data_IF_214419026712
#
_entry.id   IF_214419026712
#
_cell.length_a   1.000
_cell.length_b   1.000
_cell.length_c   1.000
_cell.angle_alpha   90.00
_cell.angle_beta   90.00
_cell.angle_gamma   90.00
#
_symmetry.space_group_name_H-M   'P 1'
#
loop_
_entity.id
_entity.type
_entity.pdbx_description
1 polymer ?
#
# COMPACT_ATOMS: atom_id res chain seq x y z
N UNK A 1 12.09 -9.56 -14.26
CA UNK A 1 10.63 -9.14 -13.51
C UNK A 1 10.50 -9.65 -12.71
N UNK A 2 11.13 -8.89 -11.29
CA UNK A 2 10.68 -9.28 -9.82
C UNK A 2 9.28 -8.76 -9.71
N UNK A 3 8.12 -10.19 -9.57
CA UNK A 3 6.70 -10.27 -8.88
C UNK A 3 6.59 -9.06 -7.58
N UNK A 4 5.61 -8.40 -7.94
CA UNK A 4 5.72 -7.11 -7.10
C UNK A 4 4.74 -7.83 -5.72
N UNK A 5 4.79 -7.55 -4.51
CA UNK A 5 3.88 -7.81 -3.17
C UNK A 5 2.27 -7.52 -3.42
N UNK A 6 1.35 -8.59 -3.17
CA UNK A 6 0.01 -8.09 -3.33
C UNK A 6 -0.09 -7.08 -2.27
N UNK A 7 -1.10 -6.13 -2.55
CA UNK A 7 -1.19 -4.49 -1.85
C UNK A 7 -1.95 -4.77 -0.76
N UNK A 8 -1.69 -4.16 0.72
CA UNK A 8 -2.38 -4.22 1.87
C UNK A 8 -3.26 -3.10 1.84
N UNK A 9 -4.16 -3.34 2.96
CA UNK A 9 -5.19 -3.07 3.36
C UNK A 9 -4.94 -1.12 3.03
N UNK A 10 -3.79 -0.91 3.72
CA UNK A 10 -3.63 0.43 3.96
C UNK A 10 -2.92 0.74 1.93
N UNK A 11 -1.89 -0.06 1.10
CA UNK A 11 -2.12 0.50 0.31
C UNK A 11 -3.15 0.58 -0.91
N UNK A 12 -3.89 -0.30 -0.68
CA UNK A 12 -5.56 -0.11 -1.34
C UNK A 12 -5.80 1.26 -1.23
N UNK A 13 -6.40 1.68 0.07
CA UNK A 13 -6.43 2.70 0.63
C UNK A 13 -6.19 4.14 -0.14
N UNK A 14 -4.29 4.61 0.33
CA UNK A 14 -3.77 5.44 0.12
C UNK A 14 -3.17 5.89 -1.45
N UNK A 15 -2.68 4.33 -2.02
CA UNK A 15 -2.65 4.17 -3.31
C UNK A 15 -3.50 5.40 -4.47
N UNK A 16 -4.93 4.77 -4.62
CA UNK A 16 -5.37 6.10 -5.61
C UNK A 16 -6.08 7.23 -4.85
N UNK A 17 -5.97 7.84 -3.42
CA UNK A 17 -6.04 8.94 -2.89
C UNK A 17 -4.70 9.82 -3.14
N UNK A 18 -3.63 9.21 -3.19
CA UNK A 18 -2.21 9.99 -2.79
C UNK A 18 -2.12 11.29 -3.74
N UNK A 19 -2.62 11.01 -4.97
CA UNK A 19 -2.03 12.25 -6.04
C UNK A 19 -3.03 12.89 -5.49
N UNK A 20 -4.16 13.10 -4.98
CA UNK A 20 -5.18 14.13 -4.59
C UNK A 20 -4.50 14.75 -3.59
N UNK A 21 -4.10 14.01 -2.33
CA UNK A 21 -3.76 14.66 -1.29
C UNK A 21 -2.46 15.57 -1.81
N UNK A 22 -1.31 15.12 -2.66
CA UNK A 22 -0.83 16.05 -3.29
C UNK A 22 -0.58 17.13 -3.85
N UNK A 23 -2.17 17.02 -4.75
CA UNK A 23 -2.42 18.16 -5.31
C UNK A 23 -3.05 18.99 -4.21
N UNK A 24 -3.17 18.73 -3.47
CA UNK A 24 -4.10 19.43 -2.72
C UNK A 24 -2.58 20.00 -1.74
N UNK A 25 -1.99 19.35 -1.18
CA UNK A 25 -0.80 19.92 -0.62
C UNK A 25 0.32 20.04 -0.96
N UNK A 26 0.87 20.91 -2.39
CA UNK A 26 2.02 20.66 -3.03
C UNK A 26 3.32 21.20 -2.52
N UNK A 27 2.89 21.77 -1.12
CA UNK A 27 4.39 22.02 -0.30
C UNK A 27 4.43 20.70 0.62
N UNK A 28 3.84 20.27 0.82
CA UNK A 28 4.29 19.13 1.77
C UNK A 28 5.16 17.90 1.07
N UNK A 29 6.14 17.55 1.97
CA UNK A 29 6.79 16.33 1.48
C UNK A 29 6.30 15.18 1.59
N UNK A 30 6.38 13.94 0.73
CA UNK A 30 5.80 12.38 0.26
C UNK A 30 5.62 11.93 1.84
N UNK A 31 6.45 12.35 3.11
CA UNK A 31 6.36 11.52 4.29
C UNK A 31 5.93 12.68 5.17
N UNK A 32 5.39 14.12 5.13
CA UNK A 32 4.13 14.24 5.31
C UNK A 32 2.79 14.28 5.21
N UNK A 33 2.75 14.28 3.63
CA UNK A 33 1.58 13.75 3.02
C UNK A 33 1.09 12.68 3.58
N UNK A 34 2.22 11.37 3.62
CA UNK A 34 1.73 9.84 4.21
C UNK A 34 1.27 10.22 5.67
N UNK A 35 1.97 10.86 6.57
CA UNK A 35 1.63 10.96 7.92
C UNK A 35 0.31 11.42 8.45
N UNK A 36 -0.32 12.77 7.42
CA UNK A 36 -1.84 12.90 7.23
C UNK A 36 -2.71 12.16 6.82
N UNK A 37 -2.41 11.25 5.61
CA UNK A 37 -3.08 9.77 5.10
C UNK A 37 -3.39 8.94 6.25
N UNK A 38 -2.17 8.78 7.03
CA UNK A 38 -2.24 8.18 8.19
C UNK A 38 -3.43 7.97 9.18
N UNK A 39 -3.14 9.52 9.65
CA UNK A 39 -4.52 10.51 10.64
C UNK A 39 -5.56 10.11 9.78
N UNK A 40 -6.17 10.18 8.66
CA UNK A 40 -7.89 10.24 7.51
C UNK A 40 -7.81 8.62 8.04
N UNK A 41 -7.00 8.08 7.40
CA UNK A 41 -7.22 6.30 7.48
C UNK A 41 -7.73 5.77 8.97
N UNK A 42 -7.00 6.54 9.83
CA UNK A 42 -7.48 5.69 11.60
C UNK A 42 -8.53 6.40 11.71
N UNK A 43 -9.65 7.06 11.10
CA UNK A 43 -10.78 7.83 11.03
C UNK A 43 -11.48 7.34 10.20
N UNK A 44 -11.22 6.00 9.67
CA UNK A 44 -12.51 5.38 8.75
C UNK A 44 -13.20 5.05 9.76
N UNK A 45 -14.46 4.82 9.02
CA UNK A 45 -15.64 3.85 9.48
C UNK A 45 -15.21 1.86 9.32
N UNK A 46 -15.66 1.74 10.63
CA UNK A 46 -15.53 0.42 10.52
C UNK A 46 -15.99 -0.92 9.28
N UNK A 47 -16.90 -0.02 9.10
CA UNK A 47 -17.52 -0.86 7.77
C UNK A 47 -16.47 -0.28 6.09
N UNK A 48 -15.76 0.39 6.43
CA UNK A 48 -14.76 1.02 5.55
C UNK A 48 -13.52 -0.09 5.60
N UNK A 49 -13.57 0.34 6.89
CA UNK A 49 -12.15 -0.71 7.39
C UNK A 49 -12.02 -2.51 6.75
N UNK A 50 -13.39 -2.84 7.30
CA UNK A 50 -13.46 -4.54 6.82
C UNK A 50 -13.83 -4.41 5.61
N UNK A 51 -14.34 -3.27 4.44
CA UNK A 51 -14.91 -3.62 3.11
C UNK A 51 -12.70 -3.63 2.96
N UNK A 52 -12.20 -3.03 3.18
CA UNK A 52 -10.56 -2.92 3.01
C UNK A 52 -9.73 -3.93 3.11
N UNK A 53 -10.06 -4.73 4.22
CA UNK A 53 -9.30 -5.88 4.73
C UNK A 53 -10.20 -7.09 3.66
N UNK A 54 -11.43 -7.25 3.25
CA UNK A 54 -11.69 -8.25 2.73
C UNK A 54 -10.82 -7.89 1.66
N UNK A 55 -10.74 -6.50 0.70
CA UNK A 55 -10.53 -6.49 -0.72
C UNK A 55 -8.54 -6.98 -0.25
N UNK A 56 -7.99 -6.70 0.40
CA UNK A 56 -6.67 -7.02 1.29
C UNK A 56 -6.57 -8.51 0.64
N UNK A 57 -7.57 -9.08 1.30
CA UNK A 57 -7.45 -10.83 1.34
C UNK A 57 -7.65 -11.22 -0.06
N UNK A 58 -8.38 -10.80 -0.77
CA UNK A 58 -8.77 -10.85 -1.96
C UNK A 58 -7.40 -10.52 -2.90
N UNK A 59 -7.02 -9.51 -2.81
CA UNK A 59 -5.77 -9.44 -3.74
C UNK A 59 -4.49 -9.99 -3.54
N UNK A 60 -4.49 -10.44 -1.94
CA UNK A 60 -3.58 -11.61 -1.65
C UNK A 60 -3.89 -12.91 -2.19
N UNK A 61 -5.33 -13.27 -2.14
CA UNK A 61 -5.53 -14.93 -2.80
C UNK A 61 -5.62 -14.98 -4.23
N UNK A 62 -5.99 -13.54 -4.82
CA UNK A 62 -5.45 -13.41 -6.37
C UNK A 62 -4.38 -13.63 -6.81
N UNK A 63 -3.16 -12.86 -6.23
CA UNK A 63 -1.66 -13.11 -6.17
C UNK A 63 -1.15 -14.68 -6.24
N UNK A 64 -1.78 -15.14 -4.87
CA UNK A 64 -1.14 -16.67 -4.92
C UNK A 64 -1.76 -17.17 -6.08
N UNK A 65 -2.98 -17.20 -6.87
CA UNK A 65 -3.35 -17.79 -7.59
C UNK A 65 -2.88 -17.56 -8.95
N UNK A 66 -2.55 -16.55 -9.44
CA UNK A 66 -1.82 -16.04 -10.50
C UNK A 66 -0.47 -16.11 -10.35
N UNK A 67 0.46 -16.48 -9.24
CA UNK A 67 1.84 -16.30 -8.73
C UNK A 67 2.08 -17.62 -7.95
N UNK A 68 1.89 -19.13 -8.25
CA UNK A 68 2.14 -20.13 -7.32
C UNK A 68 3.64 -20.09 -7.38
N UNK A 69 3.90 -20.54 -6.17
CA UNK A 69 5.43 -20.66 -5.69
C UNK A 69 5.73 -18.65 -5.44
N UNK A 70 5.47 -17.90 -5.82
CA UNK A 70 5.60 -16.32 -5.17
C UNK A 70 6.02 -16.51 -3.58
N UNK A 71 7.45 -16.23 -3.12
CA UNK A 71 7.91 -16.38 -1.81
C UNK A 71 8.61 -14.93 -1.56
N UNK A 72 8.36 -13.96 -0.27
CA UNK A 72 8.63 -13.31 0.13
C UNK A 72 10.04 -13.19 0.19
N UNK A 73 11.17 -12.62 -0.31
CA UNK A 73 12.42 -12.71 -0.15
C UNK A 73 12.67 -10.46 0.18
N UNK A 74 13.06 -10.55 1.02
CA UNK A 74 13.08 -9.18 1.35
C UNK A 74 14.88 -8.67 1.00
N UNK A 75 15.39 -8.12 0.58
CA UNK A 75 16.56 -7.52 0.85
C UNK A 75 17.66 -7.87 1.83
N UNK A 76 19.06 -7.84 1.99
CA UNK A 76 19.54 -7.74 2.91
C UNK A 76 19.75 -6.05 3.05
N UNK A 77 19.99 -5.79 4.57
CA UNK A 77 20.65 -4.91 5.23
C UNK A 77 21.80 -4.63 4.47
N UNK A 78 22.12 -3.01 3.85
CA UNK A 78 22.94 -2.57 3.31
C UNK A 78 23.21 -3.10 1.36
N UNK A 79 22.25 -3.68 1.04
CA UNK A 79 22.14 -4.24 -0.52
C UNK A 79 21.74 -2.94 -1.24
N UNK A 80 22.49 -2.04 -1.71
CA UNK A 80 21.93 -0.75 -2.51
C UNK A 80 21.62 -0.82 -3.96
N UNK A 81 20.14 -0.32 -3.99
CA UNK A 81 19.37 -0.61 -5.38
C UNK A 81 20.30 0.35 -6.29
N UNK A 82 21.22 -0.93 -7.00
CA UNK A 82 21.38 -0.37 -8.89
C UNK A 82 20.36 0.14 -9.20
N UNK A 83 20.18 1.72 -9.47
CA UNK A 83 19.05 2.51 -10.13
C UNK A 83 19.06 1.72 -12.00
#
# INVERSE_FOLDING_TARGET
KKIPRPMNRWMLWSSPRRRGYQAKYPELTNQQVSTRMAEDYKKLSPEETNFLKKEADQAALIHSIMYPGYKFSPRKPGEKRRR
#
